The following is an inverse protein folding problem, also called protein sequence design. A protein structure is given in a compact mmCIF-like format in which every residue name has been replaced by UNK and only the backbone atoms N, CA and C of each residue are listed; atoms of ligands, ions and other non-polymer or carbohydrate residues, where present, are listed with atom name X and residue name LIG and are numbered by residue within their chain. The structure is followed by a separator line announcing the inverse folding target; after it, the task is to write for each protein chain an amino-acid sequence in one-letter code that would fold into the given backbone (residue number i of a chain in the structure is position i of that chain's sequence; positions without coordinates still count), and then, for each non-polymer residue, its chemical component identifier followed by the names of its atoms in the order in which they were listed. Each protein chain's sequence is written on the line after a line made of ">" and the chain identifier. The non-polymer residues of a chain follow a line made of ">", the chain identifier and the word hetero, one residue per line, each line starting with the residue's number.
data_IF_617219221073
#
_entry.id   IF_617219221073
#
_cell.length_a   1.000
_cell.length_b   1.000
_cell.length_c   1.000
_cell.angle_alpha   90.00
_cell.angle_beta   90.00
_cell.angle_gamma   90.00
#
_symmetry.space_group_name_H-M   'P 1'
#
loop_
_entity.id
_entity.type
_entity.pdbx_description
1 polymer ?
#
# COMPACT_ATOMS: atom_id res chain seq x y z
N UNK A 1 -15.09 25.02 35.15
CA UNK A 1 -15.31 24.01 34.31
C UNK A 1 -15.76 24.54 33.40
N UNK A 2 -14.84 24.59 31.86
CA UNK A 2 -15.53 24.75 30.65
C UNK A 2 -15.91 23.52 30.25
N UNK A 3 -17.47 23.03 30.28
CA UNK A 3 -17.95 21.89 29.65
C UNK A 3 -17.77 21.66 28.38
N UNK A 4 -17.05 21.04 27.45
CA UNK A 4 -16.70 20.74 26.21
C UNK A 4 -18.38 20.22 25.19
N UNK A 5 -19.31 21.33 24.67
CA UNK A 5 -20.26 20.82 24.51
C UNK A 5 -20.11 19.71 23.33
N UNK A 6 -19.77 18.36 23.71
CA UNK A 6 -19.97 17.42 22.79
C UNK A 6 -21.38 17.85 21.79
N UNK A 7 -20.64 17.63 20.81
CA UNK A 7 -21.85 17.93 19.39
C UNK A 7 -22.40 16.38 18.95
N UNK A 8 -23.77 16.59 19.69
CA UNK A 8 -24.60 15.73 19.05
C UNK A 8 -23.97 15.28 17.66
N UNK A 9 -23.74 13.34 17.39
CA UNK A 9 -23.12 13.12 16.29
C UNK A 9 -24.23 12.90 15.28
N UNK A 10 -24.19 13.82 14.30
CA UNK A 10 -25.24 13.68 13.43
C UNK A 10 -24.54 12.57 12.08
N UNK A 11 -25.37 11.62 11.53
CA UNK A 11 -25.04 10.90 10.46
C UNK A 11 -24.81 11.35 9.51
N UNK A 12 -23.64 11.17 8.42
CA UNK A 12 -22.77 11.74 7.53
C UNK A 12 -22.94 11.09 7.05
N UNK A 13 -23.20 10.92 5.33
CA UNK A 13 -22.74 9.83 4.48
C UNK A 13 -21.91 10.43 3.40
N UNK A 14 -20.49 10.02 3.38
CA UNK A 14 -19.74 10.51 2.06
C UNK A 14 -19.45 9.23 1.20
N UNK A 15 -19.58 9.65 -0.14
CA UNK A 15 -18.98 8.79 -1.17
C UNK A 15 -17.49 8.59 -0.92
N UNK A 16 -17.40 7.43 -1.02
CA UNK A 16 -16.26 6.47 -1.11
C UNK A 16 -15.84 5.81 -2.14
N UNK A 17 -14.49 5.64 -2.79
CA UNK A 17 -14.30 4.51 -3.58
C UNK A 17 -14.63 3.25 -3.15
N UNK A 18 -15.02 2.27 -4.27
CA UNK A 18 -14.85 0.98 -3.59
C UNK A 18 -13.16 -0.03 -2.91
N UNK A 19 -13.52 -0.91 -2.35
CA UNK A 19 -12.29 -1.60 -1.76
C UNK A 19 -11.60 -2.17 -3.31
N UNK A 20 -12.04 -2.66 -4.12
CA UNK A 20 -11.50 -2.81 -5.56
C UNK A 20 -10.74 -1.63 -6.14
N UNK A 21 -11.39 -0.67 -6.01
CA UNK A 21 -10.97 0.77 -7.09
C UNK A 21 -9.63 1.05 -6.09
N UNK A 22 -9.57 0.93 -4.75
CA UNK A 22 -8.69 1.80 -3.52
C UNK A 22 -7.49 0.56 -3.41
N UNK A 23 -7.98 -0.51 -3.81
CA UNK A 23 -6.56 -1.86 -4.25
C UNK A 23 -5.83 -1.37 -5.46
N UNK A 24 -6.56 -1.42 -7.02
CA UNK A 24 -5.97 -1.03 -7.62
C UNK A 24 -5.15 0.26 -7.69
N UNK A 25 -5.86 1.51 -7.29
CA UNK A 25 -4.89 2.28 -7.14
C UNK A 25 -3.60 2.22 -6.43
N UNK A 26 -3.56 1.48 -4.88
CA UNK A 26 -2.58 1.11 -3.98
C UNK A 26 -1.56 0.14 -5.16
N UNK A 27 -1.70 -0.81 -5.42
CA UNK A 27 -1.06 -1.69 -5.99
C UNK A 27 -0.51 -0.74 -7.25
N UNK A 28 -1.36 0.14 -8.10
CA UNK A 28 0.10 1.01 -9.11
C UNK A 28 0.93 1.98 -8.77
N UNK A 29 0.43 2.59 -7.58
CA UNK A 29 0.77 3.70 -6.84
C UNK A 29 2.25 2.73 -5.70
N UNK A 30 1.90 1.55 -5.45
CA UNK A 30 3.39 0.81 -4.85
C UNK A 30 4.14 0.55 -6.51
N UNK A 31 3.79 0.10 -7.41
CA UNK A 31 4.54 -0.28 -9.10
C UNK A 31 5.43 0.86 -9.06
N UNK A 32 4.47 2.27 -8.74
CA UNK A 32 5.77 3.23 -9.59
C UNK A 32 6.53 4.00 -8.21
N UNK A 33 6.30 3.93 -7.34
CA UNK A 33 6.92 4.78 -6.13
C UNK A 33 7.86 3.53 -5.13
N UNK A 34 7.47 2.58 -4.59
CA UNK A 34 8.02 1.39 -4.32
C UNK A 34 7.92 1.88 -2.60
N UNK A 35 7.13 2.34 -2.11
CA UNK A 35 7.01 2.91 -0.65
C UNK A 35 6.33 2.02 0.19
N UNK A 36 6.57 1.95 1.49
CA UNK A 36 6.77 1.28 2.30
C UNK A 36 5.20 1.48 3.17
N UNK A 37 4.50 2.48 3.06
CA UNK A 37 3.28 2.76 3.71
C UNK A 37 2.15 2.22 2.03
N UNK A 38 2.39 2.05 0.97
CA UNK A 38 1.58 1.46 0.18
C UNK A 38 1.66 0.11 0.49
N UNK A 39 2.75 -0.34 0.32
CA UNK A 39 2.96 -2.28 0.90
C UNK A 39 2.41 -2.54 2.04
N UNK A 40 1.87 -1.62 3.21
CA UNK A 40 1.51 -1.89 4.05
C UNK A 40 -0.22 -2.09 3.75
N UNK A 41 -0.83 -1.07 3.46
CA UNK A 41 -1.99 -0.67 2.66
C UNK A 41 -2.23 -1.94 1.67
N UNK A 42 -1.36 -2.25 1.01
CA UNK A 42 -1.55 -3.45 -0.02
C UNK A 42 -1.72 -4.51 0.61
N UNK A 43 -0.68 -5.40 1.73
CA UNK A 43 -0.82 -6.46 2.17
C UNK A 43 -2.25 -6.72 3.26
N UNK A 44 -2.20 -5.56 3.61
CA UNK A 44 -4.17 -5.79 4.71
C UNK A 44 -5.08 -6.08 3.61
N UNK A 45 -5.21 -5.07 2.54
CA UNK A 45 -6.11 -5.26 1.64
C UNK A 45 -6.16 -6.43 1.25
N UNK A 46 -5.43 -6.86 0.54
CA UNK A 46 -5.17 -8.67 -0.18
C UNK A 46 -5.81 -9.52 0.81
N UNK A 47 -5.93 -9.16 2.62
CA UNK A 47 -6.40 -10.37 3.45
C UNK A 47 -8.02 -9.96 3.67
N UNK A 48 -8.66 -8.59 2.84
CA UNK A 48 -10.33 -8.63 2.94
C UNK A 48 -10.79 -9.42 1.71
N UNK A 49 -11.79 -9.66 2.05
CA UNK A 49 -12.73 -10.04 0.81
C UNK A 49 -12.86 -8.98 -0.16
N UNK A 50 -12.76 -8.96 -0.89
CA UNK A 50 -13.16 -8.15 -2.72
C UNK A 50 -13.21 -8.81 -3.66
N UNK A 51 -14.50 -8.19 -4.53
CA UNK A 51 -14.55 -8.82 -6.03
C UNK A 51 -13.43 -8.77 -6.96
N UNK A 52 -13.07 -9.86 -7.51
CA UNK A 52 -11.67 -10.27 -8.10
C UNK A 52 -11.64 -9.76 -9.87
N UNK A 53 -12.93 -9.44 -9.78
CA UNK A 53 -13.25 -9.39 -11.61
C UNK A 53 -13.44 -7.90 -11.39
N UNK A 54 -13.80 -7.08 -10.36
CA UNK A 54 -14.23 -5.67 -10.40
C UNK A 54 -12.95 -5.34 -10.15
N UNK A 55 -11.66 -5.66 -9.08
CA UNK A 55 -10.46 -5.44 -8.94
C UNK A 55 -9.74 -5.30 -10.18
N UNK A 56 -9.60 -6.68 -10.95
CA UNK A 56 -8.51 -6.89 -12.28
C UNK A 56 -9.31 -5.42 -13.31
N UNK A 57 -10.83 -5.39 -13.54
CA UNK A 57 -11.33 -4.35 -14.17
C UNK A 57 -10.37 -2.90 -13.87
N UNK A 58 -10.84 -2.65 -12.57
CA UNK A 58 -9.97 -1.27 -12.11
C UNK A 58 -8.44 -1.19 -12.61
N UNK A 59 -7.81 -2.52 -11.74
CA UNK A 59 -6.37 -2.29 -12.17
C UNK A 59 -5.93 -1.91 -13.72
N UNK A 60 -6.81 -2.42 -15.00
CA UNK A 60 -6.57 -2.67 -15.94
C UNK A 60 -6.85 -0.84 -16.43
N UNK A 61 -7.75 -0.45 -15.89
CA UNK A 61 -8.35 1.28 -16.16
C UNK A 61 -7.10 1.82 -15.76
N UNK A 62 -6.66 1.50 -14.36
CA UNK A 62 -5.79 2.42 -14.24
C UNK A 62 -4.43 2.26 -14.54
N UNK A 63 -3.92 0.80 -15.15
CA UNK A 63 -2.37 0.72 -15.55
C UNK A 63 -2.10 1.59 -16.75
N UNK A 64 -3.82 1.45 -17.96
CA UNK A 64 -3.50 1.93 -19.40
C UNK A 64 -3.63 3.48 -18.84
N UNK A 65 -4.23 3.96 -18.02
CA UNK A 65 -4.26 5.38 -17.53
C UNK A 65 -2.95 5.94 -17.22
N UNK A 66 -2.01 5.26 -16.36
CA UNK A 66 -0.81 5.52 -16.54
C UNK A 66 0.27 5.04 -17.58
N UNK A 67 -0.43 4.09 -18.38
CA UNK A 67 0.41 4.17 -20.02
C UNK A 67 1.81 3.01 -19.04
N UNK A 68 1.30 1.90 -18.34
CA UNK A 68 1.78 0.85 -17.69
C UNK A 68 2.34 -0.37 -19.24
N UNK A 69 3.31 0.01 -19.65
CA UNK A 69 3.71 -0.80 -21.07
C UNK A 69 4.21 -2.69 -20.23
N UNK A 70 4.18 -3.89 -20.87
CA UNK A 70 4.64 -4.88 -20.58
C UNK A 70 4.20 -5.65 -19.45
N UNK A 71 4.61 -6.47 -19.28
CA UNK A 71 3.95 -7.16 -17.79
C UNK A 71 3.92 -7.11 -16.37
N UNK A 72 2.93 -5.74 -16.28
CA UNK A 72 3.06 -5.38 -14.65
C UNK A 72 3.30 -6.67 -13.64
N UNK A 73 2.57 -7.48 -13.33
CA UNK A 73 2.93 -8.06 -12.30
C UNK A 73 4.70 -8.82 -12.34
N UNK A 74 4.81 -9.49 -13.14
CA UNK A 74 6.64 -9.69 -13.31
C UNK A 74 7.29 -8.88 -12.99
N UNK A 75 7.03 -7.69 -13.36
CA UNK A 75 8.01 -6.06 -13.04
C UNK A 75 7.81 -5.77 -11.65
N UNK A 76 6.11 -5.94 -10.83
CA UNK A 76 6.12 -5.80 -9.66
C UNK A 76 6.60 -6.26 -8.75
N UNK A 77 6.92 -7.79 -8.82
CA UNK A 77 7.09 -8.80 -8.51
C UNK A 77 8.89 -8.63 -8.48
N UNK A 78 10.02 -8.60 -9.25
CA UNK A 78 10.91 -7.63 -9.51
C UNK A 78 11.37 -6.85 -9.09
N UNK A 79 10.47 -6.02 -8.79
CA UNK A 79 10.80 -4.30 -7.71
C UNK A 79 10.64 -4.40 -6.28
N UNK A 80 9.33 -5.12 -6.10
CA UNK A 80 9.63 -6.16 -4.44
C UNK A 80 10.67 -7.19 -4.16
N UNK A 81 10.95 -7.99 -4.90
CA UNK A 81 12.65 -8.68 -4.49
C UNK A 81 13.72 -8.18 -4.61
N UNK A 82 13.64 -6.77 -5.41
CA UNK A 82 15.27 -6.26 -5.44
C UNK A 82 15.15 -5.47 -3.91
N UNK A 83 14.06 -4.56 -3.67
CA UNK A 83 13.29 -3.43 -2.17
C UNK A 83 13.71 -4.61 -1.51
N UNK A 84 13.42 -5.65 -0.83
CA UNK A 84 13.38 -7.29 -0.01
C UNK A 84 15.45 -7.18 0.10
N UNK A 85 15.64 -7.17 -0.95
CA UNK A 85 17.10 -7.16 -1.08
C UNK A 85 17.88 -6.26 -0.22
N UNK A 86 17.32 -5.44 -0.79
CA UNK A 86 17.67 -3.98 -0.01
C UNK A 86 17.77 -3.78 0.99
N UNK A 87 16.20 -4.08 1.89
CA UNK A 87 16.37 -3.62 3.29
C UNK A 87 16.92 -4.95 3.45
N UNK A 88 17.05 -6.22 3.78
CA UNK A 88 18.44 -6.79 3.83
C UNK A 88 19.37 -6.42 3.94
N UNK A 89 20.20 -5.36 3.03
CA UNK A 89 21.38 -5.34 2.87
C UNK A 89 21.67 -4.00 4.43
N UNK A 90 20.34 -2.80 4.30
CA UNK A 90 20.68 -1.97 5.13
C UNK A 90 20.62 -2.50 6.28
N UNK A 91 20.05 -3.33 6.36
CA UNK A 91 20.22 -3.92 7.98
C UNK A 91 20.69 -4.98 8.36
N UNK A 92 21.91 -5.18 7.20
CA UNK A 92 23.12 -5.54 7.45
C UNK A 92 24.41 -4.57 7.52
N UNK A 93 24.21 -3.31 7.13
CA UNK A 93 25.11 -2.14 6.61
C UNK A 93 25.19 -1.47 8.16
N UNK A 94 23.88 -1.64 8.80
CA UNK A 94 23.92 -0.69 9.65
C UNK A 94 24.61 -0.83 10.95
N UNK A 95 25.16 -0.21 11.69
CA UNK A 95 26.16 -0.61 12.89
C UNK A 95 26.28 -1.51 13.59
N UNK A 96 27.35 -2.38 13.52
CA UNK A 96 27.15 -3.69 13.69
C UNK A 96 27.24 -3.94 15.39
N UNK A 97 27.93 -2.59 16.23
CA UNK A 97 28.11 -2.58 17.52
C UNK A 97 26.94 -2.45 18.79
N UNK A 98 25.39 -2.08 17.76
CA UNK A 98 24.15 -2.09 18.05
C UNK A 98 23.11 -3.15 17.98
N UNK A 99 22.78 -4.13 18.55
CA UNK A 99 22.12 -5.26 18.67
C UNK A 99 20.91 -4.51 18.27
N UNK A 100 20.20 -5.45 16.86
CA UNK A 100 18.66 -5.31 16.39
C UNK A 100 17.75 -5.01 17.65
N UNK A 101 18.19 -5.61 18.74
CA UNK A 101 16.85 -5.36 20.06
C UNK A 101 17.04 -4.13 20.35
N UNK A 102 17.76 -3.48 19.79
CA UNK A 102 18.25 -1.79 20.94
C UNK A 102 18.00 -0.60 19.51
N UNK A 103 17.38 -1.29 18.48
CA UNK A 103 17.49 -0.09 17.17
C UNK A 103 15.97 0.53 17.82
N UNK A 104 15.86 1.82 17.03
CA UNK A 104 14.28 2.06 17.28
C UNK A 104 13.40 1.52 16.40
N UNK A 105 11.70 0.93 16.99
CA UNK A 105 11.19 0.64 15.82
C UNK A 105 11.02 1.54 14.38
#
# INVERSE_FOLDING_TARGET
>A
MVKSLFINSYPTMFRVYSLEDLLAKKIVALYNRMEGKDIYDVFHTLDMKFEMEKFLKALELNTKFYLIEGDFWDELIRNLSQAKKNALQIGSSTNHFISKSLRPN
#
